data_IF_053715372953
#
_entry.id   IF_053715372953
#
_cell.length_a   1.000
_cell.length_b   1.000
_cell.length_c   1.000
_cell.angle_alpha   90.00
_cell.angle_beta   90.00
_cell.angle_gamma   90.00
#
_symmetry.space_group_name_H-M   'P 1'
#
loop_
_entity.id
_entity.type
_entity.pdbx_description
1 polymer ?
#
# COMPACT_ATOMS: atom_id res chain seq x y z
N UNK A 1 -5.14 -19.84 -37.96
CA UNK A 1 -4.38 -19.11 -36.77
C UNK A 1 -5.64 -19.38 -35.26
N UNK A 2 -5.49 -20.22 -35.12
CA UNK A 2 -6.53 -20.47 -34.00
C UNK A 2 -6.50 -19.71 -32.58
N UNK A 3 -7.96 -19.13 -32.27
CA UNK A 3 -7.92 -17.71 -31.42
C UNK A 3 -7.62 -18.54 -30.30
N UNK A 4 -6.62 -18.22 -29.19
CA UNK A 4 -6.64 -18.60 -27.64
C UNK A 4 -7.66 -18.80 -27.07
N UNK A 5 -8.57 -18.94 -26.55
CA UNK A 5 -9.50 -18.50 -25.44
C UNK A 5 -8.82 -18.35 -24.10
N UNK A 6 -8.54 -17.04 -23.45
CA UNK A 6 -8.03 -16.77 -22.43
C UNK A 6 -9.47 -16.98 -21.57
N UNK A 7 -9.06 -17.69 -20.34
CA UNK A 7 -10.42 -18.33 -19.31
C UNK A 7 -9.57 -16.78 -18.45
N UNK A 8 -11.06 -16.15 -17.89
CA UNK A 8 -11.03 -15.44 -17.09
C UNK A 8 -11.76 -15.93 -16.05
N UNK A 9 -11.32 -15.32 -14.53
CA UNK A 9 -11.09 -15.46 -13.57
C UNK A 9 -12.47 -14.36 -12.88
N UNK A 10 -13.61 -14.65 -11.96
CA UNK A 10 -13.71 -13.49 -11.31
C UNK A 10 -12.51 -13.00 -10.37
N UNK A 11 -12.76 -11.49 -10.02
CA UNK A 11 -12.20 -11.02 -8.84
C UNK A 11 -12.03 -11.43 -7.78
N UNK A 12 -13.46 -12.03 -6.65
CA UNK A 12 -12.90 -12.83 -5.90
C UNK A 12 -12.66 -13.83 -5.93
N UNK A 13 -12.49 -14.75 -6.60
CA UNK A 13 -11.82 -15.67 -7.33
C UNK A 13 -10.06 -15.84 -7.01
N UNK A 14 -9.60 -14.60 -7.75
CA UNK A 14 -8.33 -14.12 -7.28
C UNK A 14 -7.71 -14.05 -5.90
N UNK A 15 -8.80 -13.04 -5.35
CA UNK A 15 -8.26 -12.80 -3.79
C UNK A 15 -8.38 -14.17 -2.64
N UNK A 16 -9.87 -14.63 -3.51
CA UNK A 16 -9.09 -16.15 -2.19
C UNK A 16 -7.71 -16.75 -2.46
N UNK A 17 -7.68 -17.11 -3.93
CA UNK A 17 -6.77 -17.82 -4.27
C UNK A 17 -5.75 -17.21 -3.69
N UNK A 18 -5.21 -15.92 -4.04
CA UNK A 18 -3.83 -15.44 -2.92
C UNK A 18 -4.07 -15.35 -1.44
N UNK A 19 -5.12 -15.36 -0.87
CA UNK A 19 -5.57 -15.35 0.17
C UNK A 19 -4.91 -16.59 0.64
N UNK A 20 -4.94 -18.08 -0.08
CA UNK A 20 -4.51 -18.93 0.28
C UNK A 20 -3.12 -19.31 0.69
N UNK A 21 -2.48 -18.24 0.04
CA UNK A 21 -0.87 -18.26 0.15
C UNK A 21 -0.13 -17.32 1.03
N UNK A 22 -1.19 -16.24 1.67
CA UNK A 22 -0.36 -15.09 1.96
C UNK A 22 -1.38 -15.09 3.45
N UNK A 23 -2.29 -15.84 3.86
CA UNK A 23 -3.31 -16.17 5.24
C UNK A 23 -3.27 -17.92 5.61
N UNK A 24 -3.53 -18.35 4.94
CA UNK A 24 -3.10 -19.65 5.10
C UNK A 24 -1.99 -20.41 5.51
N UNK A 25 -0.75 -19.86 4.51
CA UNK A 25 0.70 -19.68 4.60
C UNK A 25 0.76 -21.14 3.56
N UNK A 26 0.02 -21.26 2.22
CA UNK A 26 0.32 -22.54 1.40
C UNK A 26 1.16 -22.02 0.31
N UNK A 27 1.74 -23.11 0.16
CA UNK A 27 3.19 -22.52 -0.76
C UNK A 27 2.17 -21.80 -2.04
N UNK A 28 2.61 -21.85 -3.41
CA UNK A 28 2.03 -20.96 -4.30
C UNK A 28 1.85 -22.42 -5.13
N UNK A 29 2.92 -23.66 -5.55
CA UNK A 29 2.56 -24.54 -6.19
C UNK A 29 1.08 -25.79 -5.33
N UNK A 30 1.59 -25.15 -4.02
CA UNK A 30 0.25 -26.22 -3.32
C UNK A 30 -0.99 -25.68 -3.51
N UNK A 31 -1.37 -24.02 -3.74
CA UNK A 31 -2.49 -23.62 -3.75
C UNK A 31 -3.36 -23.99 -4.97
N UNK A 32 -1.98 -23.60 -6.41
CA UNK A 32 -2.57 -23.34 -7.54
C UNK A 32 -2.94 -24.97 -7.98
N UNK A 33 -2.16 -26.35 -7.35
CA UNK A 33 -2.66 -27.77 -7.98
C UNK A 33 -3.92 -27.70 -6.87
N UNK A 34 -4.34 -27.23 -6.39
CA UNK A 34 -5.50 -27.50 -5.38
C UNK A 34 -6.75 -26.47 -6.13
N UNK A 35 -6.13 -25.41 -6.71
CA UNK A 35 -7.58 -24.80 -7.61
C UNK A 35 -7.81 -25.29 -9.18
N UNK A 36 -6.53 -26.14 -8.71
CA UNK A 36 -6.29 -26.31 -10.68
C UNK A 36 -6.54 -25.44 -11.91
N UNK A 37 -5.42 -24.33 -11.22
CA UNK A 37 -4.93 -23.54 -12.23
C UNK A 37 -3.17 -23.61 -11.95
N UNK A 38 -2.43 -22.76 -13.17
CA UNK A 38 -1.18 -22.78 -13.17
C UNK A 38 -0.43 -21.67 -12.65
N UNK A 39 0.39 -22.47 -11.28
CA UNK A 39 1.41 -21.64 -10.59
C UNK A 39 1.61 -20.09 -11.08
N UNK A 40 2.08 -20.22 -12.29
CA UNK A 40 2.82 -18.84 -12.99
C UNK A 40 1.39 -17.50 -12.94
N UNK A 41 0.25 -18.70 -13.29
CA UNK A 41 -1.14 -17.17 -13.09
C UNK A 41 -1.34 -16.90 -11.81
N UNK A 42 -1.12 -17.58 -10.45
CA UNK A 42 -1.07 -17.42 -8.99
C UNK A 42 -0.01 -16.50 -8.72
N UNK A 43 0.97 -16.73 -9.28
CA UNK A 43 2.35 -15.49 -8.91
C UNK A 43 1.72 -14.34 -9.81
N UNK A 44 1.31 -14.16 -10.91
CA UNK A 44 0.90 -12.77 -11.62
C UNK A 44 -0.51 -12.52 -10.51
N UNK A 45 -1.38 -13.01 -10.35
CA UNK A 45 -1.92 -12.38 -9.22
C UNK A 45 -1.83 -11.82 -7.77
N UNK A 46 -0.87 -12.64 -7.08
CA UNK A 46 -0.38 -12.37 -6.00
C UNK A 46 0.45 -10.80 -6.59
N UNK A 47 1.69 -10.72 -7.26
CA UNK A 47 2.44 -9.72 -7.91
C UNK A 47 1.37 -8.13 -8.06
N UNK A 48 -0.08 -8.76 -8.16
CA UNK A 48 -0.75 -7.62 -9.04
C UNK A 48 -1.56 -6.84 -7.85
N UNK A 49 -2.37 -7.80 -6.59
CA UNK A 49 -2.60 -7.11 -5.88
C UNK A 49 -1.58 -7.06 -4.76
N UNK A 50 -0.25 -7.48 -4.22
CA UNK A 50 0.57 -6.65 -3.98
C UNK A 50 0.86 -5.46 -4.47
N UNK A 51 1.03 -5.20 -5.76
CA UNK A 51 0.62 -3.68 -5.61
C UNK A 51 -0.11 -2.63 -5.92
N UNK A 52 -1.58 -3.59 -5.70
CA UNK A 52 -2.78 -2.81 -5.74
C UNK A 52 -2.51 -2.57 -4.44
N UNK A 53 -2.33 -2.94 -3.38
CA UNK A 53 -1.72 -2.55 -1.15
C UNK A 53 -1.13 -2.02 -1.48
N UNK A 54 -0.03 -1.90 -2.26
CA UNK A 54 1.58 -1.09 -1.97
C UNK A 54 0.94 -0.07 -2.38
N UNK A 55 -0.32 0.27 -3.65
CA UNK A 55 -0.12 1.54 -3.85
C UNK A 55 0.51 1.89 -5.29
N UNK A 56 0.13 2.43 -6.40
CA UNK A 56 1.39 2.74 -7.38
C UNK A 56 3.02 3.26 -6.57
N UNK A 57 3.81 2.00 -6.97
CA UNK A 57 5.01 2.66 -6.21
C UNK A 57 5.39 3.92 -6.47
N UNK A 58 5.15 4.77 -5.67
CA UNK A 58 5.24 6.45 -5.49
C UNK A 58 6.96 6.25 -6.89
N UNK A 59 6.57 7.34 -7.68
CA UNK A 59 7.73 8.04 -8.47
C UNK A 59 9.04 8.35 -7.59
N UNK A 60 9.91 8.43 -7.61
CA UNK A 60 11.20 9.13 -7.07
C UNK A 60 10.56 10.16 -6.78
N UNK A 61 10.27 11.08 -7.67
CA UNK A 61 9.59 12.46 -7.64
C UNK A 61 8.90 12.60 -6.23
N UNK A 62 7.99 11.58 -6.34
CA UNK A 62 6.33 11.38 -5.59
C UNK A 62 7.19 11.21 -4.10
N UNK A 63 8.01 10.72 -3.93
CA UNK A 63 8.86 10.45 -2.50
C UNK A 63 10.11 11.44 -2.48
N UNK A 64 10.15 12.14 -2.96
CA UNK A 64 10.91 13.62 -2.98
C UNK A 64 10.19 14.66 -2.09
N UNK A 65 8.79 14.98 -2.84
CA UNK A 65 7.55 15.35 -2.33
C UNK A 65 7.48 15.09 -0.72
N UNK A 66 6.91 14.05 -0.46
CA UNK A 66 6.56 13.61 0.60
C UNK A 66 7.55 14.17 1.81
N UNK A 67 9.15 13.47 1.26
CA UNK A 67 9.39 13.94 2.16
C UNK A 67 9.83 15.35 2.50
N UNK A 68 9.86 16.51 1.60
CA UNK A 68 9.80 18.15 1.68
C UNK A 68 8.61 18.30 2.27
N UNK A 69 7.38 17.94 2.18
CA UNK A 69 6.26 17.86 2.91
C UNK A 69 6.54 17.59 4.35
N UNK A 70 6.64 16.44 4.43
CA UNK A 70 7.17 16.08 5.61
C UNK A 70 7.79 17.47 7.21
N UNK A 71 8.70 17.45 6.25
CA UNK A 71 10.03 18.43 6.49
C UNK A 71 9.14 19.85 7.18
N UNK A 72 8.53 20.40 6.43
CA UNK A 72 7.54 21.36 6.22
C UNK A 72 6.82 21.21 7.16
N UNK A 73 6.19 20.06 7.37
CA UNK A 73 4.97 20.14 8.30
C UNK A 73 5.57 19.92 9.86
N UNK A 74 6.92 19.31 10.04
CA UNK A 74 7.66 19.20 11.16
C UNK A 74 7.93 20.82 11.81
N UNK A 75 8.11 21.52 10.65
CA UNK A 75 8.29 22.56 10.98
C UNK A 75 7.67 23.60 11.81
N UNK A 76 6.55 23.85 10.67
CA UNK A 76 4.99 24.30 10.86
C UNK A 76 4.48 23.94 12.74
N UNK A 77 4.72 22.77 13.12
CA UNK A 77 4.19 22.37 13.94
C UNK A 77 5.18 23.03 15.36
N UNK A 78 6.28 22.81 14.86
CA UNK A 78 6.92 23.33 15.55
C UNK A 78 7.09 25.56 16.18
N UNK A 79 6.77 26.00 15.18
CA UNK A 79 6.23 27.24 15.06
C UNK A 79 5.25 27.73 15.99
N UNK A 80 4.29 26.51 15.37
CA UNK A 80 2.61 26.90 16.45
C UNK A 80 2.81 26.78 17.80
N UNK A 81 4.01 25.59 17.97
CA UNK A 81 3.89 25.40 19.19
C UNK A 81 4.65 26.22 20.19
N UNK A 82 5.62 26.95 19.75
CA UNK A 82 6.66 28.22 20.22
C UNK A 82 5.32 29.42 20.23
N UNK A 83 4.86 29.82 19.41
CA UNK A 83 3.45 30.89 19.23
C UNK A 83 2.51 30.47 20.30
N UNK A 84 2.22 29.01 20.61
CA UNK A 84 1.03 28.98 21.38
C UNK A 84 1.73 28.60 22.86
N UNK A 85 2.80 28.88 23.32
CA UNK A 85 3.56 29.44 24.50
C UNK A 85 4.22 30.56 24.71
N UNK A 86 4.62 31.54 23.75
CA UNK A 86 5.03 32.81 23.55
C UNK A 86 3.04 33.06 24.16
N UNK A 87 2.34 33.31 23.42
CA UNK A 87 0.88 33.89 23.88
C UNK A 87 0.55 33.16 25.32
N UNK A 88 0.96 32.04 26.32
CA UNK A 88 0.46 32.23 27.31
C UNK A 88 1.80 32.36 28.21
N UNK A 89 2.70 32.59 28.14
CA UNK A 89 3.80 33.34 28.77
C UNK A 89 3.01 35.07 28.79
N UNK A 90 2.55 35.73 27.76
CA UNK A 90 2.57 36.83 27.56
C UNK A 90 0.85 37.15 28.38
N UNK A 91 -0.43 36.59 28.40
CA UNK A 91 -1.26 36.40 29.15
C UNK A 91 -0.91 35.66 30.77
N UNK A 92 0.17 35.34 30.67
CA UNK A 92 0.19 34.87 32.63
C UNK A 92 0.63 36.21 33.08
N UNK A 93 1.69 36.85 32.58
CA UNK A 93 2.19 38.73 32.61
C UNK A 93 1.30 39.37 33.04
N UNK A 94 0.61 39.43 32.09
CA UNK A 94 -0.86 40.60 31.80
C UNK A 94 -2.05 40.73 33.31
N UNK A 95 -1.46 39.63 34.27
CA UNK A 95 -2.54 38.64 35.09
C UNK A 95 -1.87 39.28 36.54
#
# INVERSE_FOLDING_TARGET
MTKRTNRSYPAEFKQEAVALVTKQGYSVAKAAASLGITDKLLYNWKAKLEAEQSGPSLNADERAELLKLRKENKELRMEKEILKKASALLLKETK
#
